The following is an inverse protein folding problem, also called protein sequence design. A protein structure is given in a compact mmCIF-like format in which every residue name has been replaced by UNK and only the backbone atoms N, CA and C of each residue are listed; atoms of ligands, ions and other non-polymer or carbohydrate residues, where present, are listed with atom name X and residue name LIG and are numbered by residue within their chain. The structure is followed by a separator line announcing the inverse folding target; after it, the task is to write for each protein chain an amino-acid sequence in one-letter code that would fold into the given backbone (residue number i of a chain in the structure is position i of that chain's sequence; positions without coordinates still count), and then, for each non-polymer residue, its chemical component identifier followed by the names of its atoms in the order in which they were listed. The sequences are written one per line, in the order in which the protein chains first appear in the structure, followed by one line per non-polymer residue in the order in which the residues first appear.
data_IF_511031010752
#
_entry.id   IF_511031010752
#
_cell.length_a   1.000
_cell.length_b   1.000
_cell.length_c   1.000
_cell.angle_alpha   90.00
_cell.angle_beta   90.00
_cell.angle_gamma   90.00
#
_symmetry.space_group_name_H-M   'P 1'
#
loop_
_entity.id
_entity.type
_entity.pdbx_description
1 polymer ?
#
# COMPACT_ATOMS: atom_id res chain seq x y z
N UNK A 1 -6.48 -5.25 -16.46
CA UNK A 1 -6.82 -4.49 -15.13
C UNK A 1 -7.78 -4.81 -14.21
N UNK A 2 -9.23 -5.24 -15.26
CA UNK A 2 -10.71 -6.06 -14.98
C UNK A 2 -10.18 -7.35 -14.03
N UNK A 3 -9.38 -8.35 -14.79
CA UNK A 3 -9.11 -9.78 -14.65
C UNK A 3 -8.97 -10.28 -13.31
N UNK A 4 -8.37 -9.51 -12.66
CA UNK A 4 -7.50 -10.00 -11.54
C UNK A 4 -8.57 -9.23 -10.32
N UNK A 5 -9.53 -8.37 -10.09
CA UNK A 5 -10.30 -7.99 -9.48
C UNK A 5 -11.44 -9.02 -9.35
N UNK A 6 -11.53 -9.80 -10.07
CA UNK A 6 -13.16 -10.44 -10.10
C UNK A 6 -12.79 -11.79 -8.45
N UNK A 7 -11.50 -12.34 -8.71
CA UNK A 7 -11.04 -13.35 -7.32
C UNK A 7 -10.62 -12.35 -6.03
N UNK A 8 -10.11 -11.06 -6.19
CA UNK A 8 -9.08 -10.36 -5.08
C UNK A 8 -10.26 -10.05 -3.95
N UNK A 9 -9.51 -10.37 -2.82
CA UNK A 9 -10.06 -9.72 -1.80
C UNK A 9 -9.66 -8.48 -1.56
N UNK A 10 -10.90 -7.68 -0.77
CA UNK A 10 -10.53 -6.22 -0.39
C UNK A 10 -9.43 -5.61 -0.10
N UNK A 11 -8.60 -7.18 0.82
CA UNK A 11 -7.55 -6.27 1.70
C UNK A 11 -5.90 -6.25 0.38
N UNK A 12 -6.37 -7.90 -0.84
CA UNK A 12 -5.36 -7.66 -1.82
C UNK A 12 -5.31 -6.59 -2.87
N UNK A 13 -6.48 -5.85 -2.61
CA UNK A 13 -6.96 -5.23 -3.60
C UNK A 13 -6.00 -3.35 -3.17
N UNK A 14 -6.15 -3.51 -1.40
CA UNK A 14 -5.68 -1.99 -1.47
C UNK A 14 -4.31 -2.44 -1.40
N UNK A 15 -3.79 -3.63 -0.62
CA UNK A 15 -2.00 -3.64 -0.93
C UNK A 15 -1.48 -3.35 -2.01
N UNK A 16 -2.39 -4.05 -3.43
CA UNK A 16 -1.70 -3.89 -4.79
C UNK A 16 -1.85 -2.08 -5.04
N UNK A 17 -2.82 -1.39 -4.44
CA UNK A 17 -2.94 0.23 -4.91
C UNK A 17 -2.23 0.88 -4.03
N UNK A 18 -1.89 0.39 -2.62
CA UNK A 18 -0.59 1.41 -1.90
C UNK A 18 0.90 0.54 -3.23
N UNK A 19 0.96 -0.53 -3.40
CA UNK A 19 2.34 -0.71 -4.33
C UNK A 19 2.03 -0.12 -5.22
N UNK A 20 0.87 0.49 -6.11
CA UNK A 20 1.11 1.06 -7.22
C UNK A 20 1.22 2.35 -6.91
N UNK A 21 0.73 3.03 -5.71
CA UNK A 21 1.20 4.59 -5.57
C UNK A 21 2.53 4.69 -5.63
N UNK A 22 3.14 3.98 -4.08
CA UNK A 22 4.34 4.08 -4.00
C UNK A 22 5.39 3.87 -5.48
N UNK A 23 5.24 2.86 -6.21
CA UNK A 23 5.92 3.00 -7.05
C UNK A 23 5.80 4.26 -8.10
N UNK A 24 4.67 4.46 -8.30
CA UNK A 24 4.32 5.75 -9.11
C UNK A 24 5.05 6.56 -8.11
N UNK A 25 5.03 7.16 -7.10
CA UNK A 25 5.60 8.42 -6.24
C UNK A 25 6.91 8.54 -6.68
N UNK A 26 7.68 7.22 -6.64
CA UNK A 26 8.97 6.77 -6.55
C UNK A 26 9.83 6.87 -8.29
N UNK A 27 9.02 6.70 -9.00
CA UNK A 27 9.09 6.53 -10.26
C UNK A 27 8.80 8.38 -11.11
N UNK A 28 8.20 8.72 -10.44
CA UNK A 28 8.13 10.79 -10.77
C UNK A 28 8.73 11.33 -10.17
N UNK A 29 9.80 10.92 -8.97
CA UNK A 29 10.32 11.76 -8.17
C UNK A 29 9.92 12.50 -7.59
N UNK A 30 8.66 12.21 -6.36
CA UNK A 30 7.79 13.06 -6.10
C UNK A 30 8.75 12.95 -4.40
N UNK A 31 8.59 13.88 -3.86
CA UNK A 31 9.08 14.16 -2.52
C UNK A 31 8.77 13.32 -1.77
N UNK A 32 7.33 13.58 -1.62
CA UNK A 32 6.87 12.66 -0.43
C UNK A 32 5.22 12.24 -0.92
N UNK A 33 5.13 11.00 -0.13
CA UNK A 33 3.43 10.10 -0.15
C UNK A 33 3.40 10.59 1.08
N UNK A 34 2.06 10.82 1.11
CA UNK A 34 0.92 10.64 1.82
C UNK A 34 -0.43 9.30 1.61
N UNK A 35 -0.26 8.04 2.18
CA UNK A 35 -1.24 6.71 1.93
C UNK A 35 -2.44 7.25 2.88
N UNK A 36 -3.67 7.06 2.31
CA UNK A 36 -4.56 7.07 3.15
C UNK A 36 -5.61 5.96 2.59
N UNK A 37 -5.89 5.24 3.70
CA UNK A 37 -6.43 3.70 3.30
C UNK A 37 -7.30 3.39 4.24
N UNK A 38 -8.75 2.97 3.63
CA UNK A 38 -9.52 2.90 4.44
C UNK A 38 -9.66 1.06 5.37
N UNK A 39 -8.55 0.75 5.22
CA UNK A 39 -8.13 -0.69 5.62
C UNK A 39 -7.56 -0.46 6.72
N UNK A 40 -7.53 -0.71 8.13
CA UNK A 40 -6.04 -0.61 8.96
C UNK A 40 -5.15 -1.56 8.32
N UNK A 41 -4.89 -2.93 8.15
CA UNK A 41 -4.41 -4.00 7.45
C UNK A 41 -3.38 -3.37 6.56
N UNK A 42 -3.69 -2.52 6.20
CA UNK A 42 -2.41 -1.75 5.33
C UNK A 42 -1.83 -0.80 6.05
N UNK A 43 -1.80 -0.80 7.02
CA UNK A 43 -0.76 -0.11 7.92
C UNK A 43 -0.14 -0.91 9.43
N UNK A 44 -0.96 -1.98 8.90
CA UNK A 44 -0.21 -3.17 10.12
C UNK A 44 0.57 -4.21 9.04
N UNK A 45 -0.05 -4.00 7.86
CA UNK A 45 1.28 -4.57 6.66
C UNK A 45 2.36 -3.74 6.51
N UNK A 46 2.26 -2.77 7.00
CA UNK A 46 3.83 -2.40 7.41
C UNK A 46 4.32 -2.09 7.92
N UNK A 47 3.99 -2.65 8.84
CA UNK A 47 4.89 -3.36 9.94
C UNK A 47 5.39 -4.55 10.00
N UNK A 48 4.21 -5.42 9.24
CA UNK A 48 4.61 -6.87 9.27
C UNK A 48 3.92 -7.45 8.10
N UNK A 49 5.21 -7.60 7.27
CA UNK A 49 5.47 -8.31 5.91
C UNK A 49 4.57 -9.60 5.73
N UNK A 50 4.43 -10.32 6.65
CA UNK A 50 3.63 -11.86 7.00
C UNK A 50 2.03 -11.29 6.42
N UNK A 51 1.52 -10.33 6.64
CA UNK A 51 0.12 -9.63 6.59
C UNK A 51 0.32 -10.12 4.59
N UNK A 52 0.95 -9.48 4.16
CA UNK A 52 1.07 -9.44 2.89
C UNK A 52 1.15 -11.13 2.17
N UNK A 53 0.16 -11.20 1.39
CA UNK A 53 -0.52 -12.14 0.32
C UNK A 53 1.23 -12.50 -0.32
N UNK A 54 1.72 -13.99 -0.40
CA UNK A 54 3.16 -14.41 -1.03
C UNK A 54 3.66 -13.55 -2.40
N UNK A 55 2.07 -13.89 -3.10
CA UNK A 55 2.40 -13.23 -4.58
C UNK A 55 2.82 -12.10 -4.31
N UNK A 56 2.32 -11.31 -3.59
CA UNK A 56 2.69 -10.01 -3.50
C UNK A 56 4.02 -9.24 -2.54
N UNK A 57 4.39 -9.96 -2.05
CA UNK A 57 5.39 -10.16 -0.61
C UNK A 57 6.75 -9.32 -0.96
N UNK A 58 7.51 -9.79 -2.58
CA UNK A 58 8.46 -9.69 -2.75
C UNK A 58 8.31 -7.95 -3.27
N UNK A 59 7.18 -7.43 -3.95
CA UNK A 59 6.83 -5.94 -4.38
C UNK A 59 6.63 -5.48 -3.50
N UNK A 60 6.20 -5.92 -1.77
CA UNK A 60 5.39 -4.92 -1.16
C UNK A 60 6.78 -4.46 -0.25
N UNK A 61 7.75 -6.00 -0.35
CA UNK A 61 9.19 -5.60 0.70
C UNK A 61 10.04 -4.07 -0.63
N UNK A 62 10.28 -4.87 -1.56
CA UNK A 62 10.80 -3.31 -2.51
C UNK A 62 9.65 -1.80 -2.07
N UNK A 63 8.57 -1.97 -2.52
CA UNK A 63 8.26 -0.77 -2.00
C UNK A 63 8.18 0.25 -0.12
N UNK A 64 8.33 -1.27 0.74
CA UNK A 64 8.88 -0.96 2.08
C UNK A 64 10.41 -0.28 2.22
N UNK A 65 10.95 -0.56 1.12
CA UNK A 65 12.25 0.00 1.08
C UNK A 65 12.12 1.44 0.45
N UNK A 66 11.49 1.22 -0.25
CA UNK A 66 11.29 2.62 -1.41
C UNK A 66 10.84 3.83 0.00
N UNK A 67 10.25 3.65 0.48
CA UNK A 67 9.46 4.57 1.46
C UNK A 67 10.46 5.11 2.16
N UNK A 68 11.40 4.38 2.89
CA UNK A 68 12.24 5.01 3.46
C UNK A 68 13.35 5.75 2.30
N UNK A 69 13.49 6.07 1.21
CA UNK A 69 13.93 6.86 0.55
C UNK A 69 13.56 8.30 0.73
N UNK A 70 12.18 8.43 0.87
CA UNK A 70 11.60 9.87 1.19
C UNK A 70 10.63 10.05 2.35
N UNK A 71 10.05 10.72 2.34
CA UNK A 71 9.43 11.48 3.70
C UNK A 71 7.84 10.73 3.20
N UNK A 72 7.96 9.46 4.17
CA UNK A 72 6.42 8.45 3.96
C UNK A 72 5.52 8.95 4.99
N UNK A 73 4.73 9.31 4.83
CA UNK A 73 3.29 8.97 5.68
C UNK A 73 2.01 7.56 5.59
N UNK A 74 1.70 6.93 6.30
CA UNK A 74 0.28 6.41 6.30
C UNK A 74 -0.81 6.75 7.43
N UNK A 75 -1.76 6.78 6.99
CA UNK A 75 -3.09 6.64 7.55
C UNK A 75 -4.47 5.96 7.48
N UNK A 76 -4.92 6.05 8.95
CA UNK A 76 -6.39 4.85 8.40
C UNK A 76 -7.31 6.24 8.42
N UNK A 77 -8.17 5.85 6.99
CA UNK A 77 -9.38 6.73 6.84
C UNK A 77 -10.45 6.48 8.19
N UNK A 78 -10.78 6.74 9.08
CA UNK A 78 -11.99 6.37 10.16
C UNK A 78 -12.63 7.24 9.24
N UNK A 79 -13.79 6.34 8.57
CA UNK A 79 -15.43 6.87 7.74
C UNK A 79 -16.47 7.28 8.90
N UNK A 80 -15.76 8.07 9.80
CA UNK A 80 -16.75 8.60 10.79
C UNK A 80 -16.19 10.02 11.46
N UNK A 81 -16.58 10.75 10.27
CA UNK A 81 -16.49 12.34 10.64
C UNK A 81 -17.90 13.41 10.73
N UNK A 82 -18.68 13.14 11.56
CA UNK A 82 -20.10 13.17 12.28
C UNK A 82 -20.75 12.46 12.19
#
# INVERSE_FOLDING_TARGET
FVQYLSISTSFEVEIFCAIVAIETTYEKQWYSLWLECDLALVIEALQNNNLVPWKLRIKWANCVHITKSFPFKATHIFRGRN
#
